data_IF_768690552707
#
_entry.id   IF_768690552707
#
_cell.length_a   1.000
_cell.length_b   1.000
_cell.length_c   1.000
_cell.angle_alpha   90.00
_cell.angle_beta   90.00
_cell.angle_gamma   90.00
#
_symmetry.space_group_name_H-M   'P 1'
#
loop_
_entity.id
_entity.type
_entity.pdbx_description
1 polymer ?
#
# COMPACT_ATOMS: atom_id res chain seq x y z
N UNK A 1 -4.17 -0.82 -4.03
CA UNK A 1 -4.08 0.14 -3.41
C UNK A 1 -5.44 1.19 -2.47
N UNK A 2 -5.32 1.87 -1.65
CA UNK A 2 -6.09 2.16 -0.46
C UNK A 2 -6.73 3.13 -1.18
N UNK A 3 -8.14 3.46 -1.40
CA UNK A 3 -8.83 2.92 -0.73
C UNK A 3 -9.94 1.39 -1.39
N UNK A 4 -9.74 1.34 -2.25
CA UNK A 4 -10.35 0.61 -3.18
C UNK A 4 -10.51 -0.95 -2.61
N UNK A 5 -9.72 -1.66 -1.97
CA UNK A 5 -10.17 -2.77 -1.14
C UNK A 5 -9.35 -3.04 -0.26
N UNK A 6 -10.47 -3.17 1.10
CA UNK A 6 -9.73 -3.44 2.50
C UNK A 6 -10.16 -4.87 2.56
N UNK A 7 -9.29 -5.04 4.20
CA UNK A 7 -9.33 -6.98 4.47
C UNK A 7 -8.12 -7.31 4.08
N UNK A 8 -8.58 -8.73 4.59
CA UNK A 8 -7.11 -9.38 4.79
C UNK A 8 -7.12 -10.52 3.40
N UNK A 9 -8.27 -10.16 2.50
CA UNK A 9 -8.71 -10.90 1.50
C UNK A 9 -8.64 -9.79 0.09
N UNK A 10 -7.74 -8.44 0.51
CA UNK A 10 -7.85 -7.31 -0.61
C UNK A 10 -7.21 -7.78 -1.94
N UNK A 11 -5.99 -9.09 -1.90
CA UNK A 11 -5.08 -8.69 -3.19
C UNK A 11 -6.11 -10.13 -4.25
N UNK A 12 -6.59 -10.97 -3.20
CA UNK A 12 -7.46 -12.13 -4.31
C UNK A 12 -8.38 -11.04 -4.74
N UNK A 13 -9.11 -10.34 -4.04
CA UNK A 13 -10.75 -9.43 -4.44
C UNK A 13 -10.13 -8.41 -5.48
N UNK A 14 -9.35 -7.82 -5.61
CA UNK A 14 -8.62 -7.06 -6.65
C UNK A 14 -8.57 -8.14 -7.74
N UNK A 15 -7.82 -9.01 -7.54
CA UNK A 15 -7.20 -9.92 -8.70
C UNK A 15 -8.50 -10.82 -9.21
N UNK A 16 -9.62 -11.12 -8.58
CA UNK A 16 -10.89 -11.43 -9.10
C UNK A 16 -11.73 -10.19 -9.63
N UNK A 17 -11.42 -8.62 -9.45
CA UNK A 17 -12.07 -8.25 -9.82
C UNK A 17 -11.86 -7.64 -11.13
N UNK A 18 -10.31 -8.08 -11.39
CA UNK A 18 -9.60 -7.85 -13.23
C UNK A 18 -8.72 -6.25 -12.72
N UNK A 19 -8.83 -5.44 -11.83
CA UNK A 19 -7.74 -4.65 -11.79
C UNK A 19 -6.42 -4.37 -12.30
N UNK A 20 -6.24 -3.61 -13.13
CA UNK A 20 -5.13 -3.34 -14.12
C UNK A 20 -3.30 -2.57 -13.14
N UNK A 21 -3.86 -2.06 -12.21
CA UNK A 21 -3.07 -1.92 -11.10
C UNK A 21 -2.98 -1.51 -9.95
N UNK A 22 -2.54 -1.96 -8.63
CA UNK A 22 -2.98 -2.60 -7.60
C UNK A 22 -1.35 -2.35 -6.98
N UNK A 23 -1.00 -2.33 -5.24
CA UNK A 23 -0.25 -2.41 -4.80
C UNK A 23 -0.45 -2.01 -3.42
N UNK A 24 0.62 -1.99 -2.74
CA UNK A 24 0.62 -2.23 -1.00
C UNK A 24 0.57 -0.74 -0.86
N UNK A 25 -0.31 -0.09 0.38
CA UNK A 25 -0.30 1.28 1.00
C UNK A 25 0.52 1.37 2.59
N UNK A 26 1.39 1.70 2.55
CA UNK A 26 1.87 2.19 3.94
C UNK A 26 1.24 3.58 5.06
N UNK A 27 0.21 3.10 5.89
CA UNK A 27 0.14 3.98 6.14
C UNK A 27 -0.06 4.79 7.87
N UNK A 28 -0.34 5.56 8.55
CA UNK A 28 -0.30 5.90 10.05
C UNK A 28 -2.18 4.91 10.41
N UNK A 29 -1.41 4.27 11.18
CA UNK A 29 -2.74 3.66 11.77
C UNK A 29 -3.64 4.35 13.07
N UNK A 30 -5.10 4.12 12.82
CA UNK A 30 -5.92 5.15 13.74
C UNK A 30 -6.85 4.19 14.28
N UNK A 31 -7.84 4.56 15.11
CA UNK A 31 -8.77 3.52 15.64
C UNK A 31 -9.84 2.97 14.59
N UNK A 32 -10.02 3.64 13.38
CA UNK A 32 -10.56 3.37 12.28
C UNK A 32 -9.86 2.68 11.24
N UNK A 33 -9.65 1.32 11.03
CA UNK A 33 -8.51 0.95 10.72
C UNK A 33 -8.81 1.08 9.23
N UNK A 34 -7.22 1.64 8.35
CA UNK A 34 -7.31 1.86 6.92
C UNK A 34 -7.99 3.26 7.22
N UNK A 35 -8.11 4.23 8.05
CA UNK A 35 -8.46 5.36 7.85
C UNK A 35 -7.30 6.73 7.96
N UNK A 36 -5.95 5.88 8.02
CA UNK A 36 -5.07 6.77 8.96
C UNK A 36 -4.66 7.56 7.57
N UNK A 37 -3.91 8.71 7.57
CA UNK A 37 -3.15 9.41 6.79
C UNK A 37 -1.81 8.46 5.81
N UNK A 38 -2.24 8.45 4.63
CA UNK A 38 -0.85 7.37 3.57
C UNK A 38 0.48 8.38 3.68
N UNK A 39 1.45 7.40 3.73
CA UNK A 39 2.42 7.63 3.86
C UNK A 39 3.01 7.43 2.45
N UNK A 40 3.63 6.19 2.06
CA UNK A 40 4.01 5.85 0.74
C UNK A 40 2.96 5.01 -0.12
N UNK A 41 2.79 4.48 -1.27
CA UNK A 41 1.98 3.46 -2.05
C UNK A 41 2.92 3.21 -3.39
N UNK A 42 2.96 1.83 -3.02
CA UNK A 42 3.52 1.06 -4.82
C UNK A 42 2.61 0.90 -5.07
N UNK A 43 2.92 0.84 -6.47
CA UNK A 43 1.89 0.57 -7.99
C UNK A 43 2.58 -0.44 -8.38
N UNK A 44 1.45 -2.24 -8.55
CA UNK A 44 1.86 -3.00 -9.27
C UNK A 44 1.05 -3.52 -10.41
N UNK A 45 1.83 -3.82 -11.62
CA UNK A 45 1.28 -3.76 -12.80
C UNK A 45 0.27 -4.90 -12.96
N UNK A 46 -1.11 -5.11 -12.84
CA UNK A 46 -1.39 -6.70 -13.32
C UNK A 46 -1.49 -7.23 -15.12
N UNK A 47 -0.87 -8.31 -14.73
CA UNK A 47 -0.82 -8.50 -16.41
C UNK A 47 -1.89 -9.74 -16.82
N UNK A 48 -2.19 -10.13 -17.64
CA UNK A 48 -3.12 -11.18 -18.38
C UNK A 48 -2.94 -12.67 -18.01
N UNK A 49 -1.19 -12.77 -17.57
CA UNK A 49 -0.75 -14.32 -17.14
C UNK A 49 -0.15 -13.97 -16.01
N UNK A 50 -0.63 -12.87 -14.92
CA UNK A 50 -0.78 -12.97 -13.37
C UNK A 50 -1.68 -14.01 -12.73
N UNK A 51 -1.29 -14.62 -12.58
CA UNK A 51 -2.23 -15.46 -11.04
C UNK A 51 -2.18 -14.91 -9.61
N UNK A 52 -3.75 -15.32 -9.24
CA UNK A 52 -3.30 -14.13 -7.66
C UNK A 52 -2.28 -14.71 -6.86
N UNK A 53 -1.55 -15.54 -6.87
CA UNK A 53 0.20 -16.15 -6.51
C UNK A 53 1.34 -15.30 -6.58
N UNK A 54 1.40 -15.23 -8.19
CA UNK A 54 1.94 -14.21 -8.57
C UNK A 54 2.09 -12.65 -8.14
N UNK A 55 0.59 -12.61 -8.38
CA UNK A 55 0.34 -10.86 -7.77
C UNK A 55 0.66 -10.46 -6.61
N UNK A 56 0.24 -11.86 -5.20
CA UNK A 56 0.64 -11.63 -4.06
C UNK A 56 2.31 -11.68 -3.83
N UNK A 57 3.36 -12.31 -4.74
CA UNK A 57 4.76 -11.93 -4.59
C UNK A 57 4.63 -10.51 -5.19
N UNK A 58 4.37 -10.27 -6.13
CA UNK A 58 4.73 -9.17 -6.84
C UNK A 58 4.64 -7.88 -5.82
N UNK A 59 3.15 -7.91 -4.79
CA UNK A 59 2.94 -6.53 -4.19
C UNK A 59 4.05 -7.11 -3.05
N UNK A 60 4.34 -7.98 -2.12
CA UNK A 60 5.14 -8.15 -1.02
C UNK A 60 6.71 -8.04 -1.25
N UNK A 61 7.17 -7.62 -2.96
CA UNK A 61 8.10 -7.55 -2.83
C UNK A 61 7.70 -5.89 -2.81
N UNK A 62 7.05 -5.52 -3.25
CA UNK A 62 7.03 -3.70 -3.21
C UNK A 62 6.73 -3.26 -1.83
N UNK A 63 5.89 -4.36 -0.56
CA UNK A 63 6.36 -4.27 0.61
C UNK A 63 7.96 -3.90 1.05
N UNK A 64 8.45 -4.77 0.51
CA UNK A 64 9.87 -4.87 1.34
C UNK A 64 10.73 -4.10 0.69
N UNK A 65 10.35 -3.14 -0.37
CA UNK A 65 10.84 -1.71 -0.43
C UNK A 65 10.60 -0.78 0.14
N UNK A 66 9.00 -0.80 0.37
CA UNK A 66 8.74 0.53 1.14
C UNK A 66 8.24 0.61 2.68
N UNK A 67 8.69 -0.52 2.79
CA UNK A 67 8.57 -0.24 5.09
C UNK A 67 10.42 0.15 5.50
N UNK A 68 11.10 -0.56 4.86
CA UNK A 68 12.63 0.74 5.29
C UNK A 68 12.80 1.95 4.80
N UNK A 69 12.08 2.03 3.94
CA UNK A 69 11.98 3.85 3.79
C UNK A 69 11.26 4.76 4.60
N UNK A 70 10.01 3.96 4.59
CA UNK A 70 9.08 4.60 5.65
C UNK A 70 9.57 4.54 7.12
N UNK A 71 10.51 3.91 7.47
CA UNK A 71 10.69 3.71 9.10
C UNK A 71 11.74 4.82 8.54
N UNK A 72 12.89 4.57 7.93
CA UNK A 72 13.82 5.84 7.41
C UNK A 72 13.19 6.91 7.91
N UNK A 73 12.22 7.13 6.83
CA UNK A 73 11.36 8.59 6.91
C UNK A 73 10.82 9.19 8.31
N UNK A 74 10.33 7.63 8.91
CA UNK A 74 9.73 8.08 10.69
C UNK A 74 10.84 8.82 11.30
N UNK A 75 11.95 7.77 11.18
CA UNK A 75 13.16 8.00 12.71
C UNK A 75 13.88 9.29 11.99
N UNK A 76 13.99 9.88 11.07
CA UNK A 76 14.57 11.38 10.62
C UNK A 76 13.58 12.13 10.80
N UNK A 77 12.73 12.25 11.59
CA UNK A 77 11.59 13.28 11.30
C UNK A 77 10.86 14.00 10.33
N UNK A 78 10.83 13.11 9.34
CA UNK A 78 10.80 14.04 7.89
C UNK A 78 9.36 13.35 7.37
N UNK A 79 8.16 13.17 8.34
CA UNK A 79 7.00 12.86 7.90
C UNK A 79 5.82 13.74 9.19
N UNK A 80 5.33 14.46 8.17
CA UNK A 80 4.54 15.37 8.91
C UNK A 80 3.16 15.33 8.28
N UNK A 81 2.30 15.55 9.23
CA UNK A 81 0.52 14.86 9.13
C UNK A 81 0.12 16.27 8.90
N UNK A 82 -0.48 16.73 8.04
CA UNK A 82 -1.31 17.72 7.59
C UNK A 82 -2.86 17.12 7.34
N UNK A 83 -3.42 17.65 7.98
CA UNK A 83 -5.00 16.86 8.38
C UNK A 83 -5.01 15.26 7.34
N UNK A 84 -5.58 15.28 6.18
CA UNK A 84 -5.83 13.46 5.88
C UNK A 84 -4.26 13.16 5.17
N UNK A 85 -3.44 14.19 4.83
CA UNK A 85 -2.35 13.89 4.23
C UNK A 85 -1.11 13.58 4.91
N UNK A 86 0.04 13.16 4.32
CA UNK A 86 1.08 13.49 5.04
C UNK A 86 2.14 13.82 3.81
N UNK A 87 2.94 14.90 4.52
CA UNK A 87 4.36 15.36 3.83
C UNK A 87 4.77 14.65 4.52
N UNK A 88 6.63 14.46 3.31
CA UNK A 88 7.80 14.27 3.21
C UNK A 88 8.23 15.67 3.22
N UNK A 89 8.96 16.00 3.87
CA UNK A 89 9.99 17.27 4.26
C UNK A 89 10.82 16.69 4.16
#
# INVERSE_FOLDING_TARGET
LLPSFKGTQGIKDAFEYGVKVTGPTVHFVTQDMDAGPIILQGATKVTEDDTEESLAQAIHKEEHKLYPKVIQLFVEGRLKIEGKKVRII
#
